data_IF_558288688994
#
_entry.id   IF_558288688994
#
_cell.length_a   1.000
_cell.length_b   1.000
_cell.length_c   1.000
_cell.angle_alpha   90.00
_cell.angle_beta   90.00
_cell.angle_gamma   90.00
#
_symmetry.space_group_name_H-M   'P 1'
#
loop_
_entity.id
_entity.type
_entity.pdbx_description
1 polymer ?
#
# COMPACT_ATOMS: atom_id res chain seq x y z
N UNK A 1 6.65 -18.85 12.92
CA UNK A 1 6.75 -17.93 11.21
C UNK A 1 6.38 -16.54 11.69
N UNK A 2 7.68 -15.18 11.11
CA UNK A 2 7.90 -14.16 11.55
C UNK A 2 7.09 -13.71 10.03
N UNK A 3 6.32 -12.61 9.96
CA UNK A 3 5.65 -12.09 8.97
C UNK A 3 6.48 -11.65 8.06
N UNK A 4 8.05 -11.49 7.66
CA UNK A 4 8.91 -11.21 7.25
C UNK A 4 8.58 -12.91 6.08
N UNK A 5 9.11 -14.19 7.11
CA UNK A 5 9.01 -15.46 6.87
C UNK A 5 7.79 -15.68 5.35
N UNK A 6 6.57 -15.23 6.49
CA UNK A 6 4.96 -15.80 5.73
C UNK A 6 5.45 -14.58 4.12
N UNK A 7 6.01 -13.86 4.30
CA UNK A 7 5.64 -13.02 2.80
C UNK A 7 6.51 -13.76 1.64
N UNK A 8 8.13 -13.87 2.35
CA UNK A 8 9.22 -14.73 1.40
C UNK A 8 8.14 -16.06 1.20
N UNK A 9 7.72 -16.79 2.08
CA UNK A 9 7.08 -18.04 1.34
C UNK A 9 6.08 -18.20 0.46
N UNK A 10 5.06 -16.83 0.54
CA UNK A 10 3.98 -16.21 0.01
C UNK A 10 4.63 -16.25 -1.59
N UNK A 11 5.62 -14.71 -1.56
CA UNK A 11 6.37 -14.38 -2.80
C UNK A 11 6.90 -15.55 -3.50
N UNK A 12 7.52 -16.69 -3.27
CA UNK A 12 8.32 -17.36 -3.73
C UNK A 12 7.06 -18.28 -4.13
N UNK A 13 6.22 -18.75 -3.50
CA UNK A 13 5.25 -19.78 -4.28
C UNK A 13 3.85 -19.24 -5.47
N UNK A 14 3.87 -17.86 -5.20
CA UNK A 14 3.29 -17.55 -6.43
C UNK A 14 3.73 -17.07 -7.24
N UNK A 15 5.33 -16.60 -7.54
CA UNK A 15 6.08 -15.94 -8.46
C UNK A 15 5.54 -14.71 -8.74
N UNK A 16 6.29 -14.10 -9.59
CA UNK A 16 6.25 -12.58 -10.41
C UNK A 16 4.81 -12.59 -11.08
N UNK A 17 4.74 -13.06 -11.91
CA UNK A 17 3.33 -12.84 -12.73
C UNK A 17 2.43 -12.69 -11.71
N UNK A 18 1.82 -13.57 -11.00
CA UNK A 18 0.45 -13.71 -10.16
C UNK A 18 0.02 -12.31 -8.94
N UNK A 19 1.52 -12.18 -8.59
CA UNK A 19 1.97 -11.21 -7.58
C UNK A 19 1.84 -10.00 -8.29
N UNK A 20 2.31 -9.46 -9.37
CA UNK A 20 2.37 -8.44 -10.01
C UNK A 20 0.52 -8.18 -10.81
N UNK A 21 -0.20 -9.14 -11.11
CA UNK A 21 -1.23 -8.89 -11.30
C UNK A 21 -2.42 -8.72 -10.18
N UNK A 22 -2.01 -9.42 -8.49
CA UNK A 22 -2.61 -9.21 -7.53
C UNK A 22 -1.95 -7.51 -7.00
N UNK A 23 -0.85 -7.00 -6.94
CA UNK A 23 -0.66 -5.97 -6.92
C UNK A 23 -1.98 -4.65 -7.23
N UNK A 24 -2.07 -4.81 -8.98
CA UNK A 24 -2.83 -3.98 -9.42
C UNK A 24 -4.78 -4.11 -9.12
N UNK A 25 -4.84 -5.12 -8.37
CA UNK A 25 -6.34 -5.69 -8.14
C UNK A 25 -6.32 -4.81 -7.12
N UNK A 26 -5.56 -4.72 -6.13
CA UNK A 26 -5.19 -4.11 -4.64
C UNK A 26 -5.22 -2.70 -4.65
N UNK A 27 -4.59 -2.29 -5.70
CA UNK A 27 -4.34 -0.68 -5.79
C UNK A 27 -5.68 -0.57 -6.47
N UNK A 28 -6.49 -0.97 -7.05
CA UNK A 28 -7.83 -0.56 -7.38
C UNK A 28 -9.12 -0.58 -6.58
N UNK A 29 -9.02 -1.74 -5.46
CA UNK A 29 -9.81 -1.64 -4.22
C UNK A 29 -9.21 -0.80 -3.22
N UNK A 30 -8.21 -0.12 -3.25
CA UNK A 30 -7.64 0.96 -2.38
C UNK A 30 -8.44 2.42 -3.03
N UNK A 31 -7.94 2.48 -4.24
CA UNK A 31 -8.47 4.06 -4.73
C UNK A 31 -10.09 3.53 -4.28
N UNK A 32 -10.62 2.59 -4.78
CA UNK A 32 -12.29 2.53 -4.38
C UNK A 32 -12.74 2.70 -2.73
N UNK A 33 -12.22 2.52 -1.37
CA UNK A 33 -12.03 2.43 -0.81
C UNK A 33 -11.43 4.07 -0.37
N UNK A 34 -10.53 4.86 -0.76
CA UNK A 34 -10.49 5.96 -0.68
C UNK A 34 -11.65 6.70 -0.98
N UNK A 35 -12.12 6.56 -1.79
CA UNK A 35 -13.07 7.07 -2.31
C UNK A 35 -14.52 7.29 -1.63
N UNK A 36 -14.40 5.65 -1.38
CA UNK A 36 -16.06 5.75 -0.57
C UNK A 36 -15.16 6.15 0.94
N UNK A 37 -14.76 6.04 1.16
CA UNK A 37 -14.50 7.17 2.77
C UNK A 37 -14.97 8.76 2.45
N UNK A 38 -14.04 8.96 1.43
CA UNK A 38 -14.10 10.66 0.60
C UNK A 38 -15.76 10.53 1.13
N UNK A 39 -16.21 10.10 0.18
CA UNK A 39 -18.09 10.50 0.22
C UNK A 39 -18.79 10.26 1.47
N UNK A 40 -18.38 8.96 2.07
CA UNK A 40 -18.76 8.99 3.10
C UNK A 40 -18.96 10.17 4.58
N UNK A 41 -18.12 10.58 4.30
CA UNK A 41 -17.25 11.72 5.39
C UNK A 41 -18.30 13.06 4.49
N UNK A 42 -18.17 13.35 3.61
CA UNK A 42 -18.54 14.72 2.62
C UNK A 42 -20.16 15.00 2.40
N UNK A 43 -20.69 13.51 2.07
CA UNK A 43 -21.80 13.43 1.60
C UNK A 43 -23.05 12.64 2.43
N UNK A 44 -23.05 12.93 3.80
CA UNK A 44 -23.84 12.68 4.39
C UNK A 44 -23.82 11.44 5.34
N UNK A 45 -23.02 10.45 5.41
CA UNK A 45 -22.51 9.29 5.96
C UNK A 45 -22.69 9.31 7.30
N UNK A 46 -23.62 8.15 7.78
CA UNK A 46 -23.80 8.13 8.82
C UNK A 46 -22.29 7.85 9.50
N UNK A 47 -21.89 7.78 11.36
CA UNK A 47 -20.97 7.42 12.12
C UNK A 47 -20.46 5.99 11.48
N UNK A 48 -21.69 5.45 12.01
CA UNK A 48 -21.72 3.81 11.57
C UNK A 48 -20.23 3.71 9.96
N UNK A 49 -21.48 3.71 9.10
CA UNK A 49 -20.76 4.03 8.06
C UNK A 49 -19.33 4.65 7.33
N UNK A 50 -18.64 5.74 8.28
CA UNK A 50 -17.35 6.30 7.95
C UNK A 50 -16.74 5.11 8.96
N UNK A 51 -16.96 4.83 9.89
CA UNK A 51 -16.27 3.82 10.60
C UNK A 51 -15.73 2.49 9.78
N UNK A 52 -17.09 2.13 9.08
CA UNK A 52 -16.60 0.79 8.25
C UNK A 52 -16.12 0.97 6.90
N UNK A 53 -16.31 2.55 6.16
CA UNK A 53 -15.41 2.38 4.81
C UNK A 53 -13.69 3.28 5.69
N UNK A 54 -13.89 3.64 7.00
CA UNK A 54 -12.10 3.88 7.41
C UNK A 54 -11.65 2.17 7.54
N UNK A 55 -12.42 1.55 8.18
CA UNK A 55 -12.11 -0.07 8.41
C UNK A 55 -11.57 -0.97 6.67
N UNK A 56 -12.23 -0.64 6.23
CA UNK A 56 -11.81 -1.13 4.76
C UNK A 56 -10.74 -0.54 4.50
N UNK A 57 -10.51 1.02 4.44
CA UNK A 57 -9.10 1.45 3.66
C UNK A 57 -8.01 1.01 4.25
N UNK A 58 -8.13 0.42 5.66
CA UNK A 58 -6.55 0.12 6.45
C UNK A 58 -6.64 -1.38 5.77
N UNK A 59 -7.31 -2.40 5.48
CA UNK A 59 -7.23 -3.31 5.42
C UNK A 59 -6.81 -3.77 3.51
N UNK A 60 -7.36 -2.64 2.60
CA UNK A 60 -6.74 -2.67 1.01
C UNK A 60 -5.55 -2.19 1.36
N UNK A 61 -4.96 -1.00 2.21
CA UNK A 61 -3.92 -0.73 2.48
C UNK A 61 -3.12 -1.36 2.90
N UNK A 62 -2.84 -2.42 3.86
CA UNK A 62 -2.26 -3.75 4.37
C UNK A 62 -2.60 -4.81 3.21
N UNK A 63 -3.11 -4.55 1.78
CA UNK A 63 -3.09 -5.57 0.93
C UNK A 63 -2.11 -5.12 -0.01
N UNK A 64 -2.21 -3.94 -0.21
CA UNK A 64 -1.57 -3.43 -0.86
C UNK A 64 0.45 -3.37 -0.62
N UNK A 65 0.20 -3.15 0.93
CA UNK A 65 1.75 -3.25 1.59
C UNK A 65 2.46 -4.56 1.49
N UNK A 66 1.50 -5.75 1.76
CA UNK A 66 2.18 -7.14 1.64
C UNK A 66 2.08 -7.53 0.29
N UNK A 67 1.81 -6.72 -1.51
CA UNK A 67 2.15 -7.63 -2.23
C UNK A 67 3.25 -6.36 -2.75
N UNK A 68 3.78 -5.40 -2.65
CA UNK A 68 4.36 -4.32 -2.28
C UNK A 68 5.68 -5.60 -1.96
N UNK A 69 5.70 -5.93 -0.41
CA UNK A 69 6.57 -6.44 -0.02
C UNK A 69 7.35 -8.07 -0.92
N UNK A 70 5.99 -8.53 -1.51
CA UNK A 70 6.02 -10.02 -2.36
C UNK A 70 7.20 -9.73 -3.08
N UNK A 71 6.73 -8.63 -4.29
CA UNK A 71 7.06 -7.85 -5.66
C UNK A 71 8.68 -7.42 -4.57
N UNK A 72 8.88 -6.93 -3.98
CA UNK A 72 10.24 -6.39 -3.68
C UNK A 72 11.45 -7.63 -3.92
N UNK A 73 10.62 -8.62 -2.64
CA UNK A 73 11.98 -9.90 -2.74
C UNK A 73 11.67 -10.48 -4.67
N UNK A 74 10.54 -10.39 -4.73
CA UNK A 74 10.44 -11.38 -5.76
C UNK A 74 11.42 -10.41 -7.57
N UNK A 75 11.55 -9.20 -7.50
CA UNK A 75 12.84 -8.60 -7.98
C UNK A 75 14.05 -8.42 -7.57
N UNK A 76 14.10 -8.95 -6.14
CA UNK A 76 15.66 -8.65 -5.86
C UNK A 76 16.03 -7.09 -4.91
N UNK A 77 14.78 -6.10 -5.03
CA UNK A 77 14.62 -4.84 -4.56
C UNK A 77 15.25 -4.88 -3.45
N UNK A 78 16.44 -4.32 -2.71
CA UNK A 78 16.91 -4.49 -1.41
C UNK A 78 16.68 -3.49 -0.47
N UNK A 79 16.52 -3.66 0.63
CA UNK A 79 15.65 -2.54 1.52
C UNK A 79 16.18 -0.65 1.38
N UNK A 80 17.96 -1.66 1.65
CA UNK A 80 18.68 0.15 1.09
C UNK A 80 19.11 0.22 -0.26
N UNK A 81 18.50 0.05 -1.06
CA UNK A 81 18.67 0.93 -2.68
C UNK A 81 17.01 1.53 -2.25
N UNK A 82 15.96 0.96 -2.30
CA UNK A 82 14.71 1.58 -1.98
C UNK A 82 14.49 2.49 -0.94
N UNK A 83 15.42 2.58 0.34
CA UNK A 83 14.87 3.35 0.80
C UNK A 83 15.32 4.70 0.60
N UNK A 84 16.58 4.96 0.20
CA UNK A 84 17.74 5.93 -0.36
C UNK A 84 16.65 7.18 -1.48
N UNK A 85 15.98 5.83 -2.58
CA UNK A 85 14.78 6.69 -3.33
C UNK A 85 13.59 6.97 -2.51
N UNK A 86 13.40 6.87 -1.31
CA UNK A 86 11.93 7.13 -0.71
C UNK A 86 12.68 8.26 0.07
N UNK A 87 14.16 8.32 0.81
CA UNK A 87 14.19 9.42 1.43
C UNK A 87 14.59 10.49 0.76
N UNK A 88 15.24 10.68 -0.72
CA UNK A 88 15.38 11.40 -1.44
C UNK A 88 13.97 12.02 -2.23
N UNK A 89 12.93 11.50 -2.32
CA UNK A 89 11.61 11.59 -2.24
C UNK A 89 10.87 12.91 -1.27
N UNK A 90 11.03 12.07 -0.07
CA UNK A 90 10.71 13.07 0.56
C UNK A 90 11.06 14.38 1.55
N UNK A 91 12.73 14.15 1.35
CA UNK A 91 13.27 15.40 1.28
C UNK A 91 12.82 16.15 0.31
N UNK A 92 13.24 16.16 -0.87
CA UNK A 92 12.22 17.58 -2.16
C UNK A 92 11.12 17.54 -1.62
N UNK A 93 9.93 16.68 -1.19
CA UNK A 93 8.60 17.31 -0.79
C UNK A 93 8.98 18.17 0.62
N UNK A 94 9.83 18.36 1.24
CA UNK A 94 10.10 18.79 2.50
C UNK A 94 10.91 20.39 1.93
N UNK A 95 11.90 19.99 0.89
CA UNK A 95 11.87 21.43 0.09
C UNK A 95 10.94 22.36 -0.57
N UNK A 96 10.17 21.56 -1.25
CA UNK A 96 8.84 21.89 -1.42
C UNK A 96 7.83 23.18 -0.59
N UNK A 97 7.75 22.63 0.76
CA UNK A 97 6.68 22.57 1.92
C UNK A 97 7.96 24.11 2.08
N UNK A 98 8.85 24.07 2.75
CA UNK A 98 9.99 24.97 3.46
C UNK A 98 11.06 25.64 2.52
N UNK A 99 11.60 25.21 1.68
CA UNK A 99 12.15 25.83 1.03
C UNK A 99 12.02 27.01 0.42
N UNK A 100 12.55 27.92 0.45
CA UNK A 100 12.76 29.49 0.13
C UNK A 100 13.31 29.46 -1.08
#
# INVERSE_FOLDING_TARGET
MTMEEKIELIAEKYGYEPQSRQLIEEMAELTQAINKLWRKQNFGGSSKEIAEAHDNLQEEMADVLIVIWQLKILLGIGEGELQKIINAKLDRQLERIYGK
#
